data_IF_245648979732
#
_entry.id   IF_245648979732
#
_cell.length_a   1.000
_cell.length_b   1.000
_cell.length_c   1.000
_cell.angle_alpha   90.00
_cell.angle_beta   90.00
_cell.angle_gamma   90.00
#
_symmetry.space_group_name_H-M   'P 1'
#
loop_
_entity.id
_entity.type
_entity.pdbx_description
1 polymer ?
#
# COMPACT_ATOMS: atom_id res chain seq x y z
N UNK A 1 3.03 11.97 -4.73
CA UNK A 1 2.20 12.51 -3.87
C UNK A 1 3.42 13.12 -2.47
N UNK A 2 2.73 14.08 -1.81
CA UNK A 2 3.35 14.46 -1.23
C UNK A 2 2.78 13.89 0.57
N UNK A 3 3.74 13.74 1.26
CA UNK A 3 3.54 13.33 2.53
C UNK A 3 3.46 14.51 3.80
N UNK A 4 2.29 14.71 4.19
CA UNK A 4 2.79 15.74 5.47
C UNK A 4 2.80 15.52 6.90
N UNK A 5 3.70 16.42 7.66
CA UNK A 5 4.14 16.20 8.62
C UNK A 5 2.91 16.30 9.46
N UNK A 6 2.34 15.86 9.91
CA UNK A 6 1.06 15.68 10.64
C UNK A 6 0.80 14.89 11.82
N UNK A 7 2.02 14.89 12.06
CA UNK A 7 1.81 13.67 13.52
C UNK A 7 1.70 12.16 13.23
N UNK A 8 0.84 12.02 11.82
CA UNK A 8 0.55 10.40 11.42
C UNK A 8 2.06 9.98 10.99
N UNK A 9 2.43 8.31 10.98
CA UNK A 9 3.52 7.76 11.02
C UNK A 9 3.22 7.70 9.01
N UNK A 10 4.13 8.05 8.47
CA UNK A 10 4.09 7.54 6.98
C UNK A 10 3.74 6.56 6.19
N UNK A 11 3.85 5.61 6.88
CA UNK A 11 3.77 3.83 7.04
C UNK A 11 2.03 4.39 6.74
N UNK A 12 1.41 5.20 8.20
CA UNK A 12 0.17 4.78 8.06
C UNK A 12 -0.56 5.81 7.19
N UNK A 13 -0.12 7.05 6.37
CA UNK A 13 -0.58 7.76 5.45
C UNK A 13 -0.24 6.86 4.04
N UNK A 14 0.40 6.07 3.83
CA UNK A 14 0.26 4.73 2.83
C UNK A 14 -0.80 3.86 3.14
N UNK A 15 -0.66 3.48 3.90
CA UNK A 15 -2.44 2.96 4.33
C UNK A 15 -3.22 3.36 3.83
N UNK A 16 -3.61 4.74 4.12
CA UNK A 16 -4.70 5.37 3.69
C UNK A 16 -4.75 5.42 2.13
N UNK A 17 -3.80 5.86 1.98
CA UNK A 17 -3.52 6.09 0.34
C UNK A 17 -4.05 4.49 -0.42
N UNK A 18 -3.26 3.17 -0.03
CA UNK A 18 -3.86 2.23 -0.33
C UNK A 18 -5.97 2.24 -0.47
N UNK A 19 -6.00 2.13 0.76
CA UNK A 19 -7.83 2.64 0.65
C UNK A 19 -8.52 3.35 0.32
N UNK A 20 -7.90 4.42 -0.05
CA UNK A 20 -8.52 5.26 -0.85
C UNK A 20 -8.50 4.64 -2.55
N UNK A 21 -7.15 4.34 -2.62
CA UNK A 21 -7.52 3.49 -4.34
C UNK A 21 -8.86 2.48 -4.37
N UNK A 22 -8.55 1.64 -3.60
CA UNK A 22 -9.71 0.65 -3.17
C UNK A 22 -10.86 0.75 -3.27
N UNK A 23 -11.22 1.97 -2.52
CA UNK A 23 -12.80 2.89 -2.02
C UNK A 23 -12.88 3.09 -3.91
N UNK A 24 -12.18 3.65 -4.01
CA UNK A 24 -12.39 4.78 -5.17
C UNK A 24 -12.36 3.57 -6.32
N UNK A 25 -12.68 2.54 -6.29
CA UNK A 25 -11.79 1.02 -7.11
C UNK A 25 -11.29 1.52 -8.13
N UNK A 26 -10.45 2.59 -8.20
CA UNK A 26 -9.06 2.06 -9.23
C UNK A 26 -7.92 1.22 -9.18
N UNK A 27 -8.22 0.69 -7.32
CA UNK A 27 -7.93 -0.93 -7.30
C UNK A 27 -8.62 -1.78 -6.95
N UNK A 28 -9.23 -2.53 -8.08
CA UNK A 28 -10.34 -3.26 -7.85
C UNK A 28 -9.93 -5.05 -7.00
N UNK A 29 -10.68 -5.80 -6.79
CA UNK A 29 -10.67 -6.78 -5.77
C UNK A 29 -10.10 -7.98 -7.33
N UNK A 30 -9.30 -8.86 -6.86
CA UNK A 30 -8.73 -9.91 -7.74
C UNK A 30 -8.08 -9.58 -8.77
N UNK A 31 -7.44 -7.82 -8.80
CA UNK A 31 -6.29 -7.83 -9.88
C UNK A 31 -5.79 -7.38 -8.70
N UNK A 32 -4.19 -7.45 -9.61
CA UNK A 32 -3.16 -7.35 -9.00
C UNK A 32 -2.68 -6.25 -8.66
N UNK A 33 -2.47 -5.68 -7.65
CA UNK A 33 -1.85 -4.47 -6.91
C UNK A 33 -0.46 -3.78 -7.06
N UNK A 34 0.02 -2.45 -6.93
CA UNK A 34 1.28 -2.48 -7.61
C UNK A 34 2.54 -2.96 -6.10
N UNK A 35 3.62 -3.84 -6.72
CA UNK A 35 4.65 -4.42 -5.78
C UNK A 35 4.74 -3.32 -4.58
N UNK A 36 4.97 -4.03 -3.45
CA UNK A 36 6.25 -3.15 -2.35
C UNK A 36 6.99 -1.83 -2.96
N UNK A 37 8.03 -2.81 -4.19
CA UNK A 37 8.94 -1.47 -4.99
C UNK A 37 8.45 -0.51 -6.24
N UNK A 38 7.64 -1.34 -6.44
CA UNK A 38 6.55 -0.40 -7.93
C UNK A 38 6.08 0.58 -6.95
N UNK A 39 5.17 0.69 -5.87
CA UNK A 39 4.77 1.56 -4.73
C UNK A 39 5.42 2.48 -4.26
N UNK A 40 6.41 1.79 -3.64
CA UNK A 40 7.91 2.59 -3.34
C UNK A 40 8.58 3.66 -4.38
N UNK A 41 8.56 3.05 -5.47
CA UNK A 41 9.13 4.25 -6.47
C UNK A 41 8.00 5.46 -6.74
N UNK A 42 6.71 4.98 -7.01
CA UNK A 42 5.85 5.76 -7.55
C UNK A 42 5.74 6.91 -6.32
N UNK A 43 5.25 6.25 -5.26
CA UNK A 43 5.54 8.02 -4.23
C UNK A 43 6.72 7.89 -3.70
N UNK A 44 7.91 7.76 -4.24
CA UNK A 44 9.16 8.48 -4.25
C UNK A 44 9.54 8.13 -2.37
N UNK A 45 9.14 6.44 -1.75
CA UNK A 45 9.35 6.90 -0.27
C UNK A 45 9.72 5.63 -0.62
N UNK A 46 10.90 5.19 1.34
CA UNK A 46 11.68 4.10 1.06
C UNK A 46 10.54 2.70 0.57
N UNK A 47 11.36 1.64 0.25
CA UNK A 47 10.59 0.28 -0.05
C UNK A 47 10.53 -0.73 1.41
N UNK A 48 11.24 -0.41 2.50
CA UNK A 48 10.78 -0.72 3.93
C UNK A 48 9.78 -0.20 4.60
N UNK A 49 9.24 0.89 4.26
CA UNK A 49 8.31 1.74 4.70
C UNK A 49 6.94 1.64 4.14
N UNK A 50 6.95 1.08 2.55
CA UNK A 50 5.83 0.60 1.92
C UNK A 50 5.25 -1.26 2.59
N UNK A 51 6.34 -1.68 2.63
CA UNK A 51 6.65 -3.07 3.04
C UNK A 51 5.75 -3.20 4.49
N UNK A 52 6.11 -1.99 5.47
CA UNK A 52 5.58 -1.96 6.52
C UNK A 52 4.04 -1.77 6.41
N UNK A 53 3.68 -0.83 5.31
CA UNK A 53 2.10 -0.51 5.01
C UNK A 53 1.31 -1.83 4.65
N UNK A 54 1.94 -2.53 3.84
CA UNK A 54 1.44 -4.06 3.07
C UNK A 54 1.22 -4.67 4.28
N UNK A 55 2.08 -4.71 5.26
CA UNK A 55 1.71 -5.78 6.72
C UNK A 55 0.98 -5.65 7.05
N UNK A 56 0.38 -4.13 7.42
CA UNK A 56 -1.04 -3.91 8.18
C UNK A 56 -1.67 -4.64 7.71
N UNK A 57 -1.95 -3.97 6.32
CA UNK A 57 -3.11 -3.98 5.30
C UNK A 57 -3.15 -5.77 5.35
N UNK A 58 -2.35 -6.44 5.10
CA UNK A 58 -2.59 -7.53 5.06
C UNK A 58 -3.53 -8.41 6.73
N UNK A 59 -2.59 -7.73 7.79
CA UNK A 59 -3.52 -8.36 8.84
C UNK A 59 -4.55 -7.90 9.09
N UNK A 60 -5.45 -6.76 8.53
CA UNK A 60 -6.05 -6.15 8.13
C UNK A 60 -7.20 -6.61 7.20
N UNK A 61 -6.41 -7.78 6.54
CA UNK A 61 -7.51 -8.60 5.80
C UNK A 61 -7.96 -7.70 4.48
N UNK A 62 -7.23 -6.37 4.28
CA UNK A 62 -7.55 -5.66 3.27
C UNK A 62 -7.09 -6.19 1.99
N UNK A 63 -5.63 -6.38 2.12
CA UNK A 63 -4.93 -7.00 0.76
C UNK A 63 -4.22 -8.09 1.51
N UNK A 64 -4.48 -9.19 -0.05
CA UNK A 64 -3.36 -10.47 0.39
C UNK A 64 -1.93 -10.85 -0.42
N UNK A 65 -1.33 -11.78 -0.29
CA UNK A 65 -0.50 -11.75 -0.96
C UNK A 65 -0.39 -13.53 -1.41
N UNK A 66 -0.26 -13.40 -2.84
CA UNK A 66 0.08 -14.29 -3.68
C UNK A 66 1.27 -14.59 -3.46
N UNK A 67 2.30 -15.91 -2.83
CA UNK A 67 3.16 -16.07 -2.89
C UNK A 67 3.71 -16.54 -4.64
N UNK A 68 4.58 -15.86 -4.74
CA UNK A 68 5.39 -15.81 -6.21
C UNK A 68 4.42 -15.28 -7.50
N UNK A 69 3.27 -14.56 -7.02
CA UNK A 69 2.34 -13.72 -7.82
C UNK A 69 2.42 -12.23 -7.58
N UNK A 70 2.19 -12.17 -6.23
CA UNK A 70 2.16 -10.42 -6.12
C UNK A 70 0.69 -9.74 -5.23
N UNK A 71 0.79 -8.60 -4.63
CA UNK A 71 -0.56 -8.56 -3.73
C UNK A 71 -1.84 -8.43 -4.67
N UNK A 72 -3.20 -8.14 -4.08
CA UNK A 72 -4.31 -8.07 -4.60
C UNK A 72 -4.52 -7.84 -3.38
#
# INVERSE_FOLDING_TARGET
>A
MEFQSNGKAIYLQIVDYVCEKILLKEWIAEKKIPSVRELAIKLAVNPNTVARSYDFLKQEEIIYDKRGIGYF
#
